data_IF_231892085869
#
_entry.id   IF_231892085869
#
_cell.length_a   1.000
_cell.length_b   1.000
_cell.length_c   1.000
_cell.angle_alpha   90.00
_cell.angle_beta   90.00
_cell.angle_gamma   90.00
#
_symmetry.space_group_name_H-M   'P 1'
#
loop_
_entity.id
_entity.type
_entity.pdbx_description
1 polymer ?
#
# COMPACT_ATOMS: atom_id res chain seq x y z
N UNK A 1 -13.99 -7.92 32.08
CA UNK A 1 -14.71 -8.51 30.49
C UNK A 1 -13.77 -7.90 29.29
N UNK A 2 -13.09 -8.84 28.60
CA UNK A 2 -12.64 -7.97 27.67
C UNK A 2 -13.83 -7.76 26.53
N UNK A 3 -13.15 -6.40 25.63
CA UNK A 3 -14.78 -6.69 24.48
C UNK A 3 -14.10 -7.80 23.69
N UNK A 4 -14.90 -8.24 22.59
CA UNK A 4 -14.64 -9.17 21.22
C UNK A 4 -13.68 -8.51 20.68
N UNK A 5 -13.65 -7.13 20.41
CA UNK A 5 -12.97 -6.77 19.67
C UNK A 5 -11.47 -6.41 19.80
N UNK A 6 -11.19 -6.70 21.49
CA UNK A 6 -10.49 -6.61 22.05
C UNK A 6 -9.59 -8.00 21.86
N UNK A 7 -10.56 -8.85 21.81
CA UNK A 7 -9.96 -10.07 22.07
C UNK A 7 -9.40 -10.75 20.22
N UNK A 8 -10.16 -10.29 19.57
CA UNK A 8 -9.97 -10.59 17.72
C UNK A 8 -8.50 -9.34 17.63
N UNK A 9 -8.27 -8.46 18.44
CA UNK A 9 -6.99 -7.49 17.84
C UNK A 9 -6.18 -8.59 18.61
N UNK A 10 -5.92 -8.69 19.45
CA UNK A 10 -4.80 -9.90 20.42
C UNK A 10 -4.67 -11.28 20.02
N UNK A 11 -5.61 -12.12 18.94
CA UNK A 11 -5.65 -12.96 18.99
C UNK A 11 -4.49 -12.72 16.82
N UNK A 12 -5.42 -11.11 16.83
CA UNK A 12 -4.82 -10.99 15.15
C UNK A 12 -2.98 -10.44 15.25
N UNK A 13 -2.85 -9.91 16.76
CA UNK A 13 -1.64 -9.50 16.98
C UNK A 13 -0.70 -10.48 16.79
N UNK A 14 -1.47 -11.88 17.64
CA UNK A 14 -0.69 -13.27 17.85
C UNK A 14 -0.62 -14.15 17.07
N UNK A 15 -1.20 -14.06 16.19
CA UNK A 15 -1.25 -14.87 14.63
C UNK A 15 -0.26 -14.28 13.83
N UNK A 16 -0.32 -12.69 13.99
CA UNK A 16 0.54 -12.20 12.81
C UNK A 16 2.13 -12.62 13.25
N UNK A 17 2.41 -12.33 14.53
CA UNK A 17 4.05 -12.96 14.97
C UNK A 17 3.83 -14.23 14.73
N UNK A 18 3.24 -15.30 15.41
CA UNK A 18 3.68 -16.50 15.11
C UNK A 18 3.78 -17.10 13.42
N UNK A 19 2.67 -16.34 12.54
CA UNK A 19 2.98 -16.62 11.45
C UNK A 19 4.18 -15.92 10.48
N UNK A 20 4.80 -14.98 11.39
CA UNK A 20 6.54 -15.14 10.67
C UNK A 20 7.23 -15.19 11.04
N UNK A 21 7.10 -16.01 12.44
CA UNK A 21 8.28 -16.96 12.47
C UNK A 21 7.97 -18.50 12.32
N UNK A 22 7.01 -18.63 12.31
CA UNK A 22 6.95 -20.23 11.10
C UNK A 22 7.41 -20.01 9.96
N UNK A 23 6.87 -18.50 9.19
CA UNK A 23 7.59 -18.45 7.74
C UNK A 23 9.08 -18.29 7.27
N UNK A 24 9.81 -17.88 8.69
CA UNK A 24 11.20 -17.71 8.95
C UNK A 24 11.72 -19.19 8.99
N UNK A 25 11.41 -20.48 9.20
CA UNK A 25 11.71 -21.13 9.66
C UNK A 25 11.46 -22.32 8.30
N UNK A 26 10.57 -22.23 7.80
CA UNK A 26 10.48 -22.67 6.27
C UNK A 26 11.23 -23.03 5.19
N UNK A 27 12.84 -22.20 5.94
CA UNK A 27 14.17 -22.26 5.15
C UNK A 27 14.44 -23.66 5.02
N UNK A 28 14.64 -24.45 3.76
CA UNK A 28 14.93 -25.74 3.43
C UNK A 28 13.74 -27.08 3.42
N UNK A 29 12.62 -26.37 3.57
CA UNK A 29 11.27 -27.19 3.22
C UNK A 29 10.94 -27.53 1.66
N UNK A 30 10.35 -28.37 1.41
CA UNK A 30 9.47 -28.72 0.37
C UNK A 30 8.29 -27.50 0.01
N UNK A 31 8.34 -27.16 -1.63
CA UNK A 31 7.41 -26.51 -2.20
C UNK A 31 5.99 -26.31 -1.27
N UNK A 32 5.58 -27.84 -1.76
CA UNK A 32 4.05 -28.33 -1.09
C UNK A 32 3.80 -27.90 0.34
N UNK A 33 5.06 -28.47 1.17
CA UNK A 33 4.86 -28.20 2.86
C UNK A 33 5.04 -26.65 2.70
N UNK A 34 5.59 -25.89 2.23
CA UNK A 34 5.58 -24.04 2.06
C UNK A 34 3.85 -23.55 1.82
N UNK A 35 3.34 -24.32 0.51
CA UNK A 35 2.32 -24.12 0.02
C UNK A 35 1.24 -24.26 1.33
N UNK A 36 0.99 -25.49 1.93
CA UNK A 36 0.51 -25.30 2.96
C UNK A 36 0.30 -24.46 4.05
N UNK A 37 1.53 -24.41 4.30
CA UNK A 37 1.46 -23.18 5.54
C UNK A 37 0.92 -22.34 4.85
N UNK A 38 1.11 -21.60 3.83
CA UNK A 38 0.59 -20.06 3.19
C UNK A 38 -0.76 -20.48 3.04
N UNK A 39 -1.37 -21.33 2.11
CA UNK A 39 -2.42 -21.56 2.83
C UNK A 39 -3.91 -21.49 4.17
N UNK A 40 -3.10 -22.86 5.23
CA UNK A 40 -3.13 -22.59 6.69
C UNK A 40 -3.65 -21.62 7.29
N UNK A 41 -2.75 -20.77 7.22
CA UNK A 41 -2.47 -18.74 7.46
C UNK A 41 -3.66 -18.14 6.94
N UNK A 42 -3.50 -18.30 5.51
CA UNK A 42 -4.58 -17.33 4.69
C UNK A 42 -5.90 -17.44 5.28
N UNK A 43 -6.19 -18.73 5.15
CA UNK A 43 -7.27 -19.48 6.02
C UNK A 43 -8.11 -19.01 7.35
N UNK A 44 -6.70 -19.16 8.22
CA UNK A 44 -7.18 -18.57 9.86
C UNK A 44 -7.15 -17.31 9.53
N UNK A 45 -6.15 -15.96 8.78
CA UNK A 45 -6.41 -15.26 8.91
C UNK A 45 -8.22 -14.29 8.53
N UNK A 46 -8.20 -15.12 7.58
CA UNK A 46 -10.25 -15.16 6.93
C UNK A 46 -10.84 -15.20 8.01
N UNK A 47 -10.85 -16.36 8.33
CA UNK A 47 -11.61 -16.69 10.16
C UNK A 47 -11.62 -15.58 11.30
N UNK A 48 -10.42 -15.34 11.40
CA UNK A 48 -10.20 -13.92 12.43
C UNK A 48 -10.57 -12.71 11.71
N UNK A 49 -10.80 -12.53 10.59
CA UNK A 49 -11.56 -11.19 9.76
C UNK A 49 -10.24 -10.61 9.51
N UNK A 50 -9.14 -10.79 9.65
CA UNK A 50 -7.64 -10.05 9.45
C UNK A 50 -7.82 -10.31 7.96
N UNK A 51 -8.01 -9.25 7.01
CA UNK A 51 -8.26 -9.72 5.62
C UNK A 51 -6.87 -9.13 4.68
N UNK A 52 -5.83 -8.27 6.06
CA UNK A 52 -5.07 -8.09 5.32
C UNK A 52 -3.76 -8.64 4.88
N UNK A 53 -3.60 -9.60 6.54
CA UNK A 53 -2.99 -10.63 6.62
C UNK A 53 -3.43 -11.64 5.95
N UNK A 54 -4.66 -12.12 5.48
CA UNK A 54 -5.05 -13.28 4.97
C UNK A 54 -4.83 -12.86 3.11
N UNK A 55 -4.91 -11.90 2.61
CA UNK A 55 -4.67 -11.86 1.12
C UNK A 55 -2.89 -11.23 0.75
N UNK A 56 -2.25 -11.07 2.35
CA UNK A 56 -0.96 -11.14 2.05
C UNK A 56 -0.46 -13.02 1.95
N UNK A 57 -0.78 -13.32 2.91
CA UNK A 57 -0.45 -14.86 2.57
C UNK A 57 -1.29 -15.55 1.43
N UNK A 58 -2.16 -15.08 0.67
CA UNK A 58 -2.73 -15.51 -0.29
C UNK A 58 -1.36 -14.88 -1.41
N UNK A 59 -1.38 -14.15 -1.60
CA UNK A 59 -0.50 -13.18 -2.72
C UNK A 59 1.08 -13.94 -2.35
N UNK A 60 1.88 -13.93 -1.04
CA UNK A 60 2.64 -14.87 -0.93
C UNK A 60 2.76 -16.48 -1.69
N UNK A 61 1.52 -17.08 -1.77
CA UNK A 61 1.29 -18.18 -2.01
C UNK A 61 1.49 -18.49 -3.60
N UNK A 62 0.89 -17.47 -4.42
CA UNK A 62 1.06 -17.27 -5.70
C UNK A 62 2.39 -16.84 -6.36
N UNK A 63 2.93 -15.83 -5.46
CA UNK A 63 4.76 -15.87 -5.51
C UNK A 63 5.72 -16.58 -5.58
N UNK A 64 5.19 -17.41 -4.88
CA UNK A 64 6.08 -18.57 -4.44
C UNK A 64 5.58 -19.85 -5.00
N UNK A 65 4.68 -19.93 -5.90
CA UNK A 65 4.03 -20.86 -6.71
C UNK A 65 4.93 -20.86 -8.44
N UNK A 66 4.42 -19.05 -8.42
CA UNK A 66 5.18 -18.82 -9.75
C UNK A 66 6.77 -18.20 -9.97
N UNK A 67 7.36 -18.54 -9.28
CA UNK A 67 8.98 -18.64 -8.70
C UNK A 67 9.74 -19.86 -8.65
N UNK A 68 8.67 -20.69 -8.90
CA UNK A 68 9.50 -22.43 -9.10
C UNK A 68 8.37 -22.43 -10.39
N UNK A 69 7.45 -22.18 -10.91
CA UNK A 69 6.75 -22.87 -12.20
C UNK A 69 8.16 -23.15 -13.25
N UNK A 70 9.54 -22.65 -13.44
CA UNK A 70 10.20 -23.05 -14.29
C UNK A 70 10.42 -24.47 -13.89
N UNK A 71 10.37 -24.94 -12.90
CA UNK A 71 10.94 -26.36 -12.40
C UNK A 71 9.70 -27.58 -12.28
N UNK A 72 8.27 -26.67 -12.12
CA UNK A 72 7.29 -27.62 -12.30
C UNK A 72 6.25 -26.36 -13.12
N UNK A 73 5.55 -27.15 -13.88
CA UNK A 73 4.46 -26.16 -15.03
C UNK A 73 3.31 -26.11 -14.16
N UNK A 74 2.86 -27.34 -12.96
CA UNK A 74 1.49 -27.11 -12.71
C UNK A 74 2.15 -26.21 -11.05
N UNK A 75 3.05 -25.72 -11.26
CA UNK A 75 2.63 -24.09 -10.41
C UNK A 75 2.68 -23.09 -11.15
N UNK A 76 2.85 -23.29 -11.79
CA UNK A 76 2.31 -21.62 -12.81
C UNK A 76 1.10 -21.11 -12.28
N UNK A 77 1.12 -19.67 -12.47
CA UNK A 77 -0.16 -19.01 -11.83
C UNK A 77 -0.68 -18.17 -13.21
N UNK A 78 -1.72 -18.70 -13.64
CA UNK A 78 -2.47 -18.13 -14.79
C UNK A 78 -2.95 -16.62 -14.73
N UNK A 79 -2.82 -16.01 -15.76
CA UNK A 79 -3.14 -14.62 -15.71
C UNK A 79 -4.77 -13.88 -15.15
N UNK A 80 -5.62 -15.23 -15.12
CA UNK A 80 -6.84 -15.03 -14.53
C UNK A 80 -7.16 -15.39 -13.46
N UNK A 81 -5.81 -16.15 -12.33
CA UNK A 81 -5.66 -16.63 -11.31
C UNK A 81 -5.65 -14.96 -10.62
N UNK A 82 -4.20 -14.42 -11.16
CA UNK A 82 -3.68 -13.31 -10.95
C UNK A 82 -4.80 -11.96 -10.74
N UNK A 83 -5.80 -11.74 -12.00
CA UNK A 83 -6.61 -10.78 -11.90
C UNK A 83 -7.94 -11.41 -10.78
N UNK A 84 -8.38 -12.40 -11.30
CA UNK A 84 -9.38 -12.81 -10.04
C UNK A 84 -8.91 -12.26 -8.39
N UNK A 85 -7.81 -12.37 -8.03
CA UNK A 85 -6.91 -12.18 -6.49
C UNK A 85 -6.92 -10.66 -6.54
N UNK A 86 -6.22 -9.68 -7.87
CA UNK A 86 -6.72 -8.41 -8.13
C UNK A 86 -7.74 -7.86 -7.31
N UNK A 87 -8.85 -8.69 -8.57
CA UNK A 87 -10.44 -8.05 -8.37
C UNK A 87 -11.16 -8.17 -6.60
N UNK A 88 -10.66 -9.48 -6.28
CA UNK A 88 -10.93 -9.60 -4.67
C UNK A 88 -10.14 -8.61 -3.92
N UNK A 89 -9.00 -7.81 -4.11
CA UNK A 89 -8.24 -7.92 -3.48
C UNK A 89 -8.77 -6.36 -3.61
N UNK A 90 -9.31 -5.65 -4.87
CA UNK A 90 -9.78 -4.27 -4.95
C UNK A 90 -11.20 -4.08 -3.70
N UNK A 91 -12.05 -5.25 -3.95
CA UNK A 91 -13.61 -5.53 -3.47
C UNK A 91 -13.11 -5.42 -2.09
N UNK A 92 -12.14 -5.91 -1.53
CA UNK A 92 -11.84 -5.82 0.25
C UNK A 92 -11.53 -4.99 0.82
N UNK A 93 -10.90 -3.82 -0.14
CA UNK A 93 -10.52 -2.24 0.02
C UNK A 93 -8.77 -2.31 -0.23
N UNK A 94 -8.15 -3.47 -0.34
CA UNK A 94 -6.61 -3.27 -0.04
C UNK A 94 -6.39 -2.93 -2.17
N UNK A 95 -6.29 -1.73 -1.98
CA UNK A 95 -5.98 -1.38 -3.69
C UNK A 95 -4.10 -1.89 -3.85
N UNK A 96 -3.52 -1.69 -2.67
CA UNK A 96 -2.13 -1.20 -2.96
C UNK A 96 -1.38 -2.96 -3.63
N UNK A 97 -2.50 -3.90 -2.69
CA UNK A 97 -2.25 -5.14 -3.70
C UNK A 97 -2.77 -5.82 -4.23
N UNK A 98 -3.80 -5.24 -4.75
CA UNK A 98 -4.74 -5.55 -6.11
C UNK A 98 -4.27 -4.94 -7.12
N UNK A 99 -3.01 -3.70 -7.29
CA UNK A 99 -2.25 -3.38 -8.19
C UNK A 99 -0.43 -4.09 -8.75
N UNK A 100 -0.01 -5.05 -7.45
CA UNK A 100 0.55 -5.60 -7.71
C UNK A 100 -0.06 -7.08 -8.37
N UNK A 101 -1.07 -7.10 -7.93
CA UNK A 101 -1.32 -8.58 -8.17
C UNK A 101 -2.10 -8.17 -10.21
N UNK A 102 -1.81 -7.04 -10.39
CA UNK A 102 -2.39 -6.84 -11.55
C UNK A 102 -1.38 -6.74 -12.48
N UNK A 103 -0.15 -5.89 -11.73
CA UNK A 103 1.28 -6.25 -12.33
C UNK A 103 1.65 -7.56 -12.75
N UNK A 104 1.34 -8.81 -12.36
CA UNK A 104 1.55 -10.21 -12.32
C UNK A 104 0.91 -10.68 -13.32
N UNK A 105 -0.42 -10.58 -13.09
CA UNK A 105 -1.47 -10.94 -14.15
C UNK A 105 -0.81 -10.41 -15.81
N UNK A 106 -0.75 -8.66 -15.75
CA UNK A 106 0.01 -8.59 -17.05
C UNK A 106 1.25 -9.11 -17.31
N UNK A 107 2.10 -9.44 -16.34
CA UNK A 107 3.56 -10.34 -16.66
C UNK A 107 2.89 -11.53 -17.42
N UNK A 108 2.50 -12.61 -16.80
CA UNK A 108 1.34 -13.76 -17.41
C UNK A 108 1.22 -14.00 -18.64
N UNK A 109 0.44 -12.66 -19.26
CA UNK A 109 -0.37 -12.36 -20.16
C UNK A 109 0.42 -11.86 -21.15
N UNK A 110 1.93 -11.27 -21.10
CA UNK A 110 2.77 -11.48 -22.04
C UNK A 110 3.89 -12.87 -21.90
N UNK A 111 3.86 -13.73 -21.05
CA UNK A 111 4.26 -15.37 -21.24
C UNK A 111 3.80 -15.58 -22.15
N UNK A 112 1.65 -15.80 -22.01
CA UNK A 112 1.11 -16.59 -22.76
C UNK A 112 0.90 -16.26 -23.93
N UNK A 113 1.27 -14.50 -24.67
CA UNK A 113 1.59 -14.31 -26.07
C UNK A 113 2.39 -14.40 -26.27
N UNK A 114 4.03 -15.49 -26.30
CA UNK A 114 5.22 -15.64 -26.50
C UNK A 114 4.65 -17.27 -26.86
N UNK A 115 4.11 -17.91 -26.46
CA UNK A 115 3.77 -19.66 -26.51
C UNK A 115 2.58 -19.26 -27.50
N UNK A 116 1.88 -19.15 -27.82
CA UNK A 116 0.88 -19.12 -29.09
C UNK A 116 0.64 -18.17 -29.84
N UNK A 117 1.05 -18.03 -31.44
CA UNK A 117 0.33 -17.28 -32.33
C UNK A 117 -0.78 -17.61 -33.12
N UNK A 118 -2.05 -17.70 -32.37
CA UNK A 118 -3.40 -18.04 -33.05
C UNK A 118 -3.84 -16.62 -33.16
N UNK A 119 -4.78 -16.20 -34.45
CA UNK A 119 -5.03 -14.79 -34.09
C UNK A 119 -6.38 -14.69 -33.62
N UNK A 120 -7.34 -15.44 -33.29
CA UNK A 120 -8.35 -15.41 -32.44
C UNK A 120 -8.21 -15.11 -30.38
N UNK A 121 -6.91 -16.13 -30.43
CA UNK A 121 -6.50 -16.16 -29.11
C UNK A 121 -5.79 -14.62 -28.25
N UNK A 122 -5.25 -14.26 -30.03
CA UNK A 122 -4.64 -12.46 -29.74
C UNK A 122 -5.36 -12.02 -29.15
N UNK A 123 -7.08 -11.87 -29.90
CA UNK A 123 -8.38 -10.71 -29.31
C UNK A 123 -8.49 -10.80 -28.23
N UNK A 124 -8.63 -12.19 -27.19
CA UNK A 124 -9.19 -12.47 -26.27
C UNK A 124 -7.89 -11.83 -25.12
N UNK A 125 -7.13 -12.47 -25.40
CA UNK A 125 -5.58 -11.96 -24.32
C UNK A 125 -5.12 -10.53 -24.81
N UNK A 126 -5.79 -9.50 -25.58
CA UNK A 126 -5.57 -8.89 -25.65
C UNK A 126 -6.88 -7.37 -24.75
N UNK A 127 -7.85 -8.06 -24.90
CA UNK A 127 -9.24 -7.76 -24.45
C UNK A 127 -9.15 -8.16 -22.67
N UNK A 128 -8.37 -9.36 -22.33
CA UNK A 128 -7.90 -9.39 -20.78
C UNK A 128 -6.85 -8.39 -20.60
N UNK A 129 -5.93 -8.00 -21.25
CA UNK A 129 -4.94 -7.07 -20.73
C UNK A 129 -5.17 -6.40 -20.54
N UNK A 130 -6.25 -5.12 -21.34
CA UNK A 130 -7.23 -3.75 -21.15
C UNK A 130 -8.06 -3.67 -19.89
N UNK A 131 -8.30 -5.25 -19.79
CA UNK A 131 -8.82 -5.24 -18.14
C UNK A 131 -8.21 -5.16 -16.93
N UNK A 132 -7.07 -5.69 -17.40
CA UNK A 132 -6.21 -5.94 -15.96
C UNK A 132 -5.17 -4.42 -15.86
N UNK A 133 -5.17 -3.63 -17.09
CA UNK A 133 -4.40 -2.33 -17.26
C UNK A 133 -5.54 -1.35 -16.13
N UNK A 134 -6.62 -1.49 -16.44
CA UNK A 134 -7.44 -0.61 -16.15
C UNK A 134 -8.30 -0.86 -14.30
N UNK A 135 -8.23 -2.25 -14.19
CA UNK A 135 -7.97 -2.57 -12.66
C UNK A 135 -6.66 -1.90 -12.20
N UNK A 136 -5.46 -2.21 -12.74
CA UNK A 136 -4.03 -1.72 -12.07
C UNK A 136 -4.29 0.26 -11.73
N UNK A 137 -4.48 0.70 -13.32
CA UNK A 137 -4.48 1.96 -13.17
C UNK A 137 -5.53 2.67 -12.02
N UNK A 138 -7.19 1.63 -11.65
CA UNK A 138 -7.94 2.16 -10.27
C UNK A 138 -6.93 2.10 -9.13
N UNK A 139 -6.45 0.93 -9.11
CA UNK A 139 -5.85 0.28 -7.56
C UNK A 139 -4.65 2.11 -7.51
N UNK A 140 -3.92 2.05 -8.91
CA UNK A 140 -3.26 3.17 -8.36
C UNK A 140 -3.32 4.57 -8.17
N UNK A 141 -4.26 4.95 -8.80
CA UNK A 141 -5.36 6.08 -8.51
C UNK A 141 -5.73 5.91 -6.91
N UNK A 142 -6.72 4.63 -6.41
CA UNK A 142 -6.72 4.62 -5.41
C UNK A 142 -5.44 5.12 -4.19
N UNK A 143 -4.56 4.08 -4.56
CA UNK A 143 -3.58 4.22 -3.70
C UNK A 143 -3.07 5.64 -3.32
N UNK A 144 -2.99 6.48 -4.29
CA UNK A 144 -2.58 7.83 -4.60
C UNK A 144 -2.90 8.41 -3.72
N UNK A 145 -4.25 8.38 -3.90
CA UNK A 145 -5.49 9.58 -3.30
C UNK A 145 -5.43 9.33 -1.60
N UNK A 146 -4.98 7.95 -1.26
CA UNK A 146 -4.55 7.45 -0.02
C UNK A 146 -3.31 7.66 0.64
N UNK A 147 -2.88 8.37 -0.27
CA UNK A 147 -1.18 9.18 -0.04
C UNK A 147 -1.42 10.33 1.33
N UNK A 148 -0.09 10.29 2.16
CA UNK A 148 -0.05 11.28 2.98
C UNK A 148 -0.19 12.87 2.75
N UNK A 149 0.28 13.11 1.43
CA UNK A 149 0.72 13.94 0.24
C UNK A 149 -0.62 14.82 0.05
N UNK A 150 -1.24 13.30 -0.30
CA UNK A 150 -3.18 14.01 -0.71
C UNK A 150 -3.86 14.00 0.32
N UNK A 151 -3.99 13.50 0.92
CA UNK A 151 -4.56 13.50 2.57
C UNK A 151 -3.85 15.15 3.52
N UNK A 152 -2.96 15.43 3.37
CA UNK A 152 -2.69 16.74 3.58
C UNK A 152 -3.00 17.73 2.95
N UNK A 153 -2.90 17.32 1.56
CA UNK A 153 -3.52 18.52 1.02
C UNK A 153 -4.80 18.91 1.06
N UNK A 154 -5.65 17.24 0.88
CA UNK A 154 -7.34 17.84 1.11
C UNK A 154 -7.56 17.94 2.80
N UNK A 155 -6.81 18.09 3.81
CA UNK A 155 -7.11 18.52 4.81
C UNK A 155 -6.86 20.24 4.49
N UNK A 156 -5.47 20.53 4.40
CA UNK A 156 -5.31 21.74 4.13
C UNK A 156 -6.55 22.94 2.94
N UNK A 157 -7.18 22.10 2.18
CA UNK A 157 -8.25 22.82 1.22
C UNK A 157 -9.55 22.56 2.66
N UNK A 158 -10.00 21.43 3.10
CA UNK A 158 -10.68 21.19 4.03
C UNK A 158 -10.30 22.29 5.24
N UNK A 159 -9.83 22.66 5.65
CA UNK A 159 -9.02 24.02 6.61
C UNK A 159 -9.29 25.05 6.46
N UNK A 160 -9.04 25.27 4.62
CA UNK A 160 -9.19 26.81 4.03
C UNK A 160 -11.02 27.02 3.88
N UNK A 161 -11.48 26.08 3.69
CA UNK A 161 -13.08 26.27 3.63
C UNK A 161 -13.91 26.11 4.94
N UNK A 162 -13.05 25.45 5.95
CA UNK A 162 -13.37 25.81 7.33
C UNK A 162 -13.33 27.76 7.67
N UNK A 163 -12.38 28.11 7.62
CA UNK A 163 -11.78 29.71 7.90
C UNK A 163 -13.03 30.85 6.94
N UNK A 164 -13.25 29.97 5.79
CA UNK A 164 -14.04 30.62 4.88
C UNK A 164 -15.37 31.27 5.78
N UNK A 165 -15.73 29.57 6.41
CA UNK A 165 -17.05 29.77 6.52
C UNK A 165 -16.90 30.46 8.11
N UNK A 166 -16.03 30.49 8.46
CA UNK A 166 -15.59 31.38 10.27
C UNK A 166 -16.16 32.75 9.52
N UNK A 167 -15.55 33.29 8.57
CA UNK A 167 -15.68 34.58 7.93
C UNK A 167 -16.81 35.29 8.48
N UNK A 168 -17.60 34.29 7.17
CA UNK A 168 -19.15 34.38 7.08
C UNK A 168 -20.14 34.72 8.71
N UNK A 169 -19.61 34.03 9.51
CA UNK A 169 -20.06 34.15 10.86
C UNK A 169 -20.01 35.60 11.28
N UNK A 170 -20.69 36.63 11.77
CA UNK A 170 -20.91 38.55 12.35
C UNK A 170 -19.89 37.07 13.87
N UNK A 171 -18.81 37.24 14.03
CA UNK A 171 -18.35 37.10 15.46
C UNK A 171 -18.41 38.23 16.03
N UNK A 172 -18.76 38.36 17.51
CA UNK A 172 -18.66 39.16 18.33
C UNK A 172 -17.17 39.10 19.01
N UNK A 173 -16.38 40.10 18.53
CA UNK A 173 -14.91 39.81 19.07
C UNK A 173 -14.77 40.23 20.54
N UNK A 174 -14.47 39.14 21.50
CA UNK A 174 -13.92 39.20 22.83
C UNK A 174 -12.17 39.58 22.55
N UNK A 175 -11.91 40.72 22.68
CA UNK A 175 -10.43 40.80 22.32
C UNK A 175 -9.85 40.02 23.16
N UNK A 176 -9.62 38.50 23.14
CA UNK A 176 -8.46 37.33 23.77
C UNK A 176 -7.16 37.88 23.71
N UNK A 177 -6.42 38.60 23.83
CA UNK A 177 -5.45 39.10 23.88
C UNK A 177 -4.25 38.03 24.35
N UNK A 178 -4.55 37.26 25.46
CA UNK A 178 -3.27 36.36 25.37
C UNK A 178 -3.56 34.96 24.21
N UNK A 179 -4.68 34.82 23.48
CA UNK A 179 -4.30 33.91 22.36
C UNK A 179 -3.49 34.60 21.42
N UNK A 180 -3.71 35.35 20.81
CA UNK A 180 -2.90 36.17 19.66
C UNK A 180 -1.02 36.41 20.12
N UNK A 181 -1.05 36.50 21.70
CA UNK A 181 0.05 37.00 22.13
C UNK A 181 0.91 35.02 21.90
N UNK A 182 0.34 34.37 22.14
CA UNK A 182 0.68 32.58 22.15
C UNK A 182 1.08 32.52 20.59
N UNK A 183 -0.19 32.41 19.36
CA UNK A 183 0.25 32.29 18.33
C UNK A 183 1.52 33.65 17.52
N UNK A 184 1.55 34.79 18.29
CA UNK A 184 2.99 35.37 17.54
C UNK A 184 3.96 34.85 18.10
N UNK A 185 3.98 34.14 19.27
CA UNK A 185 5.50 33.62 20.17
C UNK A 185 5.41 32.82 19.12
N UNK A 186 4.79 31.63 18.65
CA UNK A 186 5.15 30.39 18.05
C UNK A 186 5.01 30.99 16.88
N UNK A 187 4.76 31.82 15.78
CA UNK A 187 4.79 32.23 14.46
C UNK A 187 6.57 32.85 14.32
N UNK A 188 7.07 33.87 15.27
CA UNK A 188 7.91 34.34 15.86
C UNK A 188 9.14 33.20 15.62
N UNK A 189 8.94 32.14 16.43
CA UNK A 189 9.93 31.00 16.83
C UNK A 189 10.04 29.83 15.39
N UNK A 190 8.85 30.16 15.00
CA UNK A 190 9.37 29.32 13.14
C UNK A 190 9.58 29.90 12.20
N UNK A 191 9.90 31.18 12.07
CA UNK A 191 10.63 32.03 11.11
C UNK A 191 12.35 32.41 11.65
N UNK A 192 12.11 32.49 13.34
CA UNK A 192 13.60 32.36 13.24
C UNK A 192 14.47 30.76 12.88
N UNK A 193 13.55 29.65 12.74
CA UNK A 193 14.13 28.73 12.42
C UNK A 193 14.29 28.18 11.57
N UNK A 194 13.41 28.72 10.43
CA UNK A 194 13.09 28.56 9.35
C UNK A 194 14.39 29.51 8.88
N UNK A 195 14.89 30.57 8.86
CA UNK A 195 15.84 31.42 8.43
C UNK A 195 17.74 30.62 8.77
N UNK A 196 17.36 30.25 10.23
CA UNK A 196 18.52 29.26 10.48
C UNK A 196 18.34 27.89 9.60
N UNK A 197 17.59 27.07 9.00
CA UNK A 197 17.77 26.20 8.34
C UNK A 197 18.25 26.24 7.00
N UNK A 198 17.71 27.67 6.44
CA UNK A 198 17.80 28.45 5.01
C UNK A 198 19.59 28.91 4.83
N UNK A 199 20.07 29.32 6.27
CA UNK A 199 21.51 29.80 6.26
C UNK A 199 22.56 28.99 6.55
N UNK A 200 22.07 27.56 6.91
CA UNK A 200 22.35 26.38 7.31
C UNK A 200 22.99 25.86 5.91
N UNK A 201 21.78 25.81 5.22
CA UNK A 201 21.72 24.76 3.61
C UNK A 201 22.44 26.37 2.52
N UNK A 202 23.23 27.65 2.47
CA UNK A 202 23.59 28.17 2.50
C UNK A 202 25.29 27.82 2.52
N UNK A 203 25.24 27.65 3.63
CA UNK A 203 26.83 27.42 4.19
C UNK A 203 26.94 26.37 3.92
N UNK A 204 26.42 24.98 3.44
CA UNK A 204 26.43 23.56 2.63
C UNK A 204 26.86 23.71 1.26
N UNK A 205 26.30 24.86 0.44
CA UNK A 205 26.45 25.30 -1.13
C UNK A 205 27.90 26.10 -1.26
N UNK A 206 28.12 26.60 0.08
CA UNK A 206 30.02 27.05 -0.08
C UNK A 206 31.19 26.42 0.24
N UNK A 207 31.29 25.34 0.86
CA UNK A 207 32.60 24.36 0.98
C UNK A 207 32.40 23.87 -0.33
N UNK A 208 33.45 24.17 -1.61
CA UNK A 208 33.68 23.50 -2.41
C UNK A 208 34.31 22.26 -1.91
N UNK A 209 34.37 20.92 -2.45
CA UNK A 209 35.12 19.54 -1.65
C UNK A 209 36.38 19.85 -1.87
N UNK A 210 37.28 20.15 -1.29
CA UNK A 210 38.38 19.68 -1.19
C UNK A 210 38.99 18.53 -0.66
N UNK A 211 38.74 17.56 -1.79
CA UNK A 211 39.05 16.47 -2.36
C UNK A 211 40.70 16.08 -2.64
N UNK A 212 41.59 15.64 -1.54
CA UNK A 212 43.16 15.34 -1.21
C UNK A 212 42.91 15.01 -3.35
N UNK A 213 44.70 15.18 -4.07
CA UNK A 213 45.25 14.43 -4.32
C UNK A 213 46.17 14.11 -3.65
#
# INVERSE_FOLDING_TARGET
>A
VNSLSEVRSRLGDLMRSESAAVLGELTGESIVAKLSVLEFFARAFALIGDMESCLAMRYEALNLRELNSSSCLWLRVSHSEWTNFALQSMENGFPCIAGKASENALLSLNKDRNIEPESEVYSEISDAAEKVRRLRDSAASLTSAHSVQAQGADYLRSKELRILSRQTRPVKNSDCTGSNLFRDGINKRNERMLLHLRSIQMFRDLEPDLRCV
#
